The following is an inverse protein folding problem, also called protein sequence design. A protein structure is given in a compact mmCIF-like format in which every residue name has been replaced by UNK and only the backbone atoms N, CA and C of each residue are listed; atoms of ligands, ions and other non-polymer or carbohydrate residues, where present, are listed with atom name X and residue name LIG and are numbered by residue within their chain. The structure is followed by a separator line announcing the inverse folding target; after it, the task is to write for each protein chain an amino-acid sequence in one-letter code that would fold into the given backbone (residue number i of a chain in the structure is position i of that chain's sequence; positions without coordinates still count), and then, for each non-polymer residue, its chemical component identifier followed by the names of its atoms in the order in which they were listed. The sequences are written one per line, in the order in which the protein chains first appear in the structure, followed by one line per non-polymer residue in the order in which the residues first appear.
data_IF_024037643481
#
_entry.id   IF_024037643481
#
_cell.length_a   1.000
_cell.length_b   1.000
_cell.length_c   1.000
_cell.angle_alpha   90.00
_cell.angle_beta   90.00
_cell.angle_gamma   90.00
#
_symmetry.space_group_name_H-M   'P 1'
#
loop_
_entity.id
_entity.type
_entity.pdbx_description
1 polymer ?
#
# COMPACT_ATOMS: atom_id res chain seq x y z
N UNK A 1 -1.44 -6.40 19.54
CA UNK A 1 -0.55 -6.57 19.31
C UNK A 1 0.31 -7.96 18.52
N UNK A 2 -0.56 -8.02 17.77
CA UNK A 2 -0.06 -9.11 16.87
C UNK A 2 1.55 -8.90 15.92
N UNK A 3 2.23 -9.43 16.43
CA UNK A 3 3.92 -9.37 15.84
C UNK A 3 3.83 -9.60 14.23
N UNK A 4 3.13 -10.26 14.00
CA UNK A 4 2.85 -10.60 11.95
C UNK A 4 2.31 -8.95 10.94
N UNK A 5 1.12 -8.95 11.63
CA UNK A 5 0.45 -7.52 11.59
C UNK A 5 1.26 -6.11 11.69
N UNK A 6 1.84 -5.76 12.55
CA UNK A 6 2.92 -4.80 12.74
C UNK A 6 3.79 -4.90 12.27
N UNK A 7 4.81 -5.89 12.21
CA UNK A 7 5.65 -6.13 11.06
C UNK A 7 5.13 -5.99 9.44
N UNK A 8 4.26 -6.23 8.72
CA UNK A 8 3.43 -6.08 7.59
C UNK A 8 3.19 -4.69 7.46
N UNK A 9 3.00 -3.90 8.82
CA UNK A 9 2.85 -2.24 8.53
C UNK A 9 3.82 -1.67 8.67
N UNK A 10 4.84 -1.88 9.10
CA UNK A 10 5.94 -1.37 9.07
C UNK A 10 6.53 -1.34 7.77
N UNK A 11 6.81 -2.53 7.23
CA UNK A 11 7.12 -2.59 5.89
C UNK A 11 6.52 -1.85 4.93
N UNK A 12 4.90 -1.55 4.78
CA UNK A 12 4.38 -0.63 3.81
C UNK A 12 4.98 0.68 4.25
N UNK A 13 5.21 1.34 5.30
CA UNK A 13 5.67 2.52 6.01
C UNK A 13 7.13 2.95 5.33
N UNK A 14 8.35 1.74 4.95
CA UNK A 14 9.34 1.82 5.28
C UNK A 14 9.04 2.14 3.74
N UNK A 15 8.66 1.30 2.86
CA UNK A 15 9.04 1.16 0.98
C UNK A 15 7.84 3.03 0.67
N UNK A 16 6.56 3.24 1.67
CA UNK A 16 6.14 4.47 1.64
C UNK A 16 7.34 5.84 1.69
N UNK A 17 7.84 5.39 2.59
CA UNK A 17 9.30 6.37 2.78
C UNK A 17 10.01 6.24 1.72
N UNK A 18 10.35 5.04 1.35
CA UNK A 18 11.92 4.76 -0.29
C UNK A 18 10.83 5.84 -1.28
N UNK A 19 9.44 5.79 -1.46
CA UNK A 19 9.15 6.96 -2.70
C UNK A 19 9.45 7.69 -3.07
N UNK A 20 9.91 8.85 -1.31
CA UNK A 20 10.24 9.80 -1.57
C UNK A 20 12.01 9.79 -2.45
N UNK A 21 12.93 9.32 -2.37
CA UNK A 21 14.14 9.03 -2.67
C UNK A 21 14.13 7.94 -3.57
N UNK A 22 13.12 7.33 -4.43
CA UNK A 22 13.63 6.75 -5.95
C UNK A 22 13.85 8.08 -6.65
N UNK A 23 14.54 7.55 -7.79
CA UNK A 23 15.26 8.61 -8.97
C UNK A 23 15.27 7.89 -10.75
N UNK A 24 14.68 7.05 -10.65
CA UNK A 24 14.47 5.92 -12.03
C UNK A 24 12.90 5.21 -11.67
N UNK A 25 12.36 4.89 -13.54
CA UNK A 25 11.47 4.40 -12.94
C UNK A 25 11.11 2.93 -12.92
N UNK A 26 12.28 2.56 -13.02
CA UNK A 26 12.58 1.06 -12.24
C UNK A 26 12.86 0.87 -11.02
N UNK A 27 13.33 1.42 -10.76
CA UNK A 27 13.24 1.76 -9.09
C UNK A 27 11.78 1.82 -8.30
N UNK A 28 11.29 2.93 -9.18
CA UNK A 28 10.11 3.52 -8.42
C UNK A 28 8.88 2.25 -8.97
N UNK A 29 8.81 1.46 -9.98
CA UNK A 29 7.61 0.52 -10.46
C UNK A 29 8.32 -1.07 -8.69
N UNK A 30 9.56 -0.92 -9.04
CA UNK A 30 9.72 -2.40 -8.12
C UNK A 30 9.35 -1.65 -6.57
N UNK A 31 8.77 -0.76 -6.15
CA UNK A 31 8.58 -0.20 -4.85
C UNK A 31 7.20 -0.11 -4.88
N UNK A 32 6.63 0.21 -6.11
CA UNK A 32 5.14 0.56 -6.34
C UNK A 32 4.65 -1.50 -5.78
N UNK A 33 4.97 -1.93 -6.93
CA UNK A 33 5.02 -3.70 -6.75
C UNK A 33 5.01 -4.18 -5.50
N UNK A 34 6.01 -4.09 -4.88
CA UNK A 34 6.03 -4.48 -3.12
C UNK A 34 4.98 -3.74 -2.61
N UNK A 35 4.49 -2.65 -2.43
CA UNK A 35 3.66 -1.99 -1.71
C UNK A 35 2.36 -2.57 -1.87
N UNK A 36 2.30 -3.15 -3.43
CA UNK A 36 0.96 -3.80 -3.45
C UNK A 36 0.92 -5.11 -2.75
N UNK A 37 2.05 -5.92 -3.00
CA UNK A 37 2.10 -6.68 -2.02
C UNK A 37 1.81 -7.07 -0.68
N UNK A 38 2.56 -6.09 -0.13
CA UNK A 38 2.36 -5.63 1.19
C UNK A 38 0.93 -5.50 1.74
N UNK A 39 -0.09 -4.50 0.94
CA UNK A 39 -1.08 -4.05 1.16
C UNK A 39 -2.03 -5.53 0.94
N UNK A 40 -1.96 -6.42 0.09
CA UNK A 40 -2.69 -7.23 -0.08
C UNK A 40 -2.25 -8.02 1.01
N UNK A 41 -1.19 -8.15 1.62
CA UNK A 41 -1.36 -9.32 2.54
C UNK A 41 -1.77 -8.52 3.62
N UNK A 42 -1.53 -7.43 4.09
CA UNK A 42 -2.16 -6.38 5.04
C UNK A 42 -4.05 -7.03 5.19
N UNK A 43 -4.24 -6.83 4.14
CA UNK A 43 -5.83 -6.76 3.68
C UNK A 43 -6.10 -8.27 4.55
N UNK A 44 -5.53 -9.41 3.71
CA UNK A 44 -5.93 -10.91 3.94
C UNK A 44 -5.42 -11.67 5.22
N UNK A 45 -4.79 -10.71 6.26
CA UNK A 45 -4.74 -10.90 7.84
C UNK A 45 -6.08 -10.20 8.50
N UNK A 46 -6.66 -9.59 8.27
CA UNK A 46 -7.66 -8.61 9.14
C UNK A 46 -8.84 -9.81 8.86
N UNK A 47 -9.74 -10.28 9.57
CA UNK A 47 -11.33 -10.36 9.41
C UNK A 47 -12.53 -9.23 9.03
N UNK A 48 -13.53 -9.06 8.59
CA UNK A 48 -14.28 -8.34 8.30
C UNK A 48 -14.50 -6.76 9.44
N UNK A 49 -14.72 -8.13 10.67
CA UNK A 49 -15.07 -7.26 11.73
C UNK A 49 -13.80 -6.49 12.16
N UNK A 50 -12.56 -6.89 12.05
CA UNK A 50 -11.47 -6.19 12.43
C UNK A 50 -10.87 -5.08 11.73
N UNK A 51 -11.26 -5.16 10.41
CA UNK A 51 -11.20 -3.98 9.08
C UNK A 51 -11.64 -2.25 9.79
N UNK A 52 -13.16 -2.85 10.30
CA UNK A 52 -14.07 -2.19 10.63
C UNK A 52 -13.75 -1.91 12.17
N UNK A 53 -13.65 -2.46 13.52
CA UNK A 53 -13.54 -2.18 14.73
C UNK A 53 -12.34 -2.97 15.46
N UNK A 54 -11.37 -3.07 15.24
CA UNK A 54 -9.78 -4.23 15.17
C UNK A 54 -9.11 -3.21 15.98
N UNK A 55 -8.24 -3.63 16.19
CA UNK A 55 -6.66 -2.83 17.24
C UNK A 55 -6.56 -1.67 15.71
N UNK A 56 -6.32 -2.42 14.25
CA UNK A 56 -5.82 -1.81 13.06
C UNK A 56 -6.99 -1.18 12.29
N UNK A 57 -8.23 -1.03 12.52
CA UNK A 57 -9.25 -0.32 11.89
C UNK A 57 -8.69 0.92 11.36
N UNK A 58 -8.26 1.78 11.84
CA UNK A 58 -7.69 3.08 11.83
C UNK A 58 -6.77 3.21 10.47
N UNK A 59 -5.56 2.27 10.56
CA UNK A 59 -5.02 2.03 9.90
C UNK A 59 -4.90 1.58 8.07
N UNK A 60 -6.28 0.53 8.74
CA UNK A 60 -6.64 -0.21 7.36
C UNK A 60 -7.57 0.83 6.54
N UNK A 61 -8.39 1.74 7.23
CA UNK A 61 -8.92 3.13 6.94
C UNK A 61 -7.93 3.93 5.72
N UNK A 62 -6.87 4.14 6.56
CA UNK A 62 -6.11 5.03 5.85
C UNK A 62 -5.36 4.95 4.62
N UNK A 63 -5.10 3.19 4.37
CA UNK A 63 -4.67 2.46 3.04
C UNK A 63 -5.95 2.06 1.99
N UNK A 64 -6.75 1.95 2.61
CA UNK A 64 -7.91 1.24 1.81
C UNK A 64 -9.04 2.00 1.72
N UNK A 65 -9.38 3.12 2.47
CA UNK A 65 -10.59 3.79 2.18
C UNK A 65 -10.61 4.72 1.41
N UNK A 66 -11.27 5.51 0.89
CA UNK A 66 -10.79 7.18 0.08
C UNK A 66 -12.36 7.79 0.74
N UNK A 67 -12.05 9.25 1.09
CA UNK A 67 -13.01 10.06 2.01
C UNK A 67 -13.28 10.52 0.58
N UNK A 68 -13.48 10.14 -0.70
CA UNK A 68 -14.28 10.94 -1.91
C UNK A 68 -13.40 10.95 -3.12
N UNK A 69 -12.59 9.52 -3.40
CA UNK A 69 -11.66 9.49 -4.26
C UNK A 69 -10.62 8.17 -4.77
N UNK A 70 -9.39 8.01 -5.03
CA UNK A 70 -8.71 6.99 -4.95
C UNK A 70 -8.11 6.71 -3.58
N UNK A 71 -8.07 5.75 -2.76
CA UNK A 71 -7.65 5.21 -1.64
C UNK A 71 -6.07 5.11 -2.41
N UNK A 72 -5.18 5.24 -0.79
CA UNK A 72 -3.64 4.85 -1.17
C UNK A 72 -3.36 3.47 -2.21
N UNK A 73 -4.29 2.36 -1.85
CA UNK A 73 -4.34 1.14 -2.03
C UNK A 73 -4.76 1.52 -4.00
N UNK A 74 -5.74 1.99 -3.77
CA UNK A 74 -6.23 2.44 -5.88
C UNK A 74 -4.81 2.63 -6.46
N UNK A 75 -4.94 4.20 -5.68
CA UNK A 75 -3.15 4.48 -6.53
C UNK A 75 -1.72 3.88 -6.92
N UNK A 76 -1.89 2.61 -5.34
CA UNK A 76 -0.74 1.92 -5.73
C UNK A 76 -1.06 1.20 -7.16
N UNK A 77 -2.50 0.30 -7.26
CA UNK A 77 -3.13 -0.20 -8.44
C UNK A 77 -2.63 0.17 -9.58
N UNK A 78 -3.14 1.71 -9.82
CA UNK A 78 -3.53 2.95 -11.08
C UNK A 78 -2.15 3.03 -11.12
N UNK A 79 -0.84 2.91 -10.69
CA UNK A 79 0.43 3.08 -10.66
C UNK A 79 1.06 2.21 -11.87
N UNK A 80 0.80 1.11 -11.06
CA UNK A 80 1.24 -0.14 -12.10
C UNK A 80 0.48 -0.74 -13.19
N UNK A 81 -0.59 -0.58 -13.15
CA UNK A 81 -1.47 -0.23 -14.53
C UNK A 81 -1.20 0.89 -15.40
N UNK A 82 -0.26 2.44 -15.15
CA UNK A 82 -0.07 3.58 -16.04
C UNK A 82 1.52 2.79 -16.65
N UNK A 83 2.43 2.01 -15.28
CA UNK A 83 3.21 2.04 -15.93
C UNK A 83 3.50 1.02 -17.00
N UNK A 84 2.45 -0.11 -16.86
CA UNK A 84 2.15 -0.99 -17.77
C UNK A 84 2.00 -0.36 -19.37
N UNK A 85 1.44 0.84 -19.47
CA UNK A 85 1.05 1.40 -20.15
C UNK A 85 1.60 2.38 -21.27
N UNK A 86 2.94 2.14 -20.07
CA UNK A 86 4.73 3.04 -20.72
C UNK A 86 4.34 4.61 -20.16
N UNK A 87 2.88 4.82 -19.29
CA UNK A 87 3.10 6.06 -18.66
C UNK A 87 4.49 5.79 -17.15
N UNK A 88 5.62 6.56 -17.74
CA UNK A 88 6.63 6.81 -16.32
C UNK A 88 6.72 7.85 -15.98
N UNK A 89 6.70 8.03 -14.16
CA UNK A 89 6.80 9.26 -13.62
C UNK A 89 8.26 9.68 -13.52
N UNK A 90 8.84 9.61 -14.15
CA UNK A 90 10.52 9.95 -14.14
C UNK A 90 11.40 10.06 -15.59
#
# INVERSE_FOLDING_TARGET
MDKQIDNVIQHIKDLENRLGYVDNNLRYIKVIQALKYWLDKFDNQLSEEERIKGEFAVIYESYFCSGGGFSFYDRVCNSILEYKYGNRPF
#
